data_IF_379226929480
#
_entry.id   IF_379226929480
#
_cell.length_a   1.000
_cell.length_b   1.000
_cell.length_c   1.000
_cell.angle_alpha   90.00
_cell.angle_beta   90.00
_cell.angle_gamma   90.00
#
_symmetry.space_group_name_H-M   'P 1'
#
loop_
_entity.id
_entity.type
_entity.pdbx_description
1 polymer ?
#
# COMPACT_ATOMS: atom_id res chain seq x y z
N UNK A 1 6.52 -17.85 25.55
CA UNK A 1 7.91 -18.15 24.94
C UNK A 1 8.29 -17.03 23.92
N UNK A 2 8.51 -16.00 23.86
CA UNK A 2 8.78 -14.94 23.44
C UNK A 2 10.31 -14.96 23.72
N UNK A 3 11.60 -15.44 23.86
CA UNK A 3 12.38 -15.76 24.22
C UNK A 3 13.16 -16.41 23.37
N UNK A 4 13.98 -16.58 21.67
CA UNK A 4 14.78 -17.27 21.18
C UNK A 4 14.30 -17.24 19.70
N UNK A 5 14.52 -15.82 19.54
CA UNK A 5 14.13 -15.11 17.99
C UNK A 5 15.45 -13.98 17.91
N UNK A 6 16.05 -14.41 17.13
CA UNK A 6 17.54 -13.54 17.46
C UNK A 6 17.33 -12.31 16.95
N UNK A 7 17.34 -11.77 18.31
CA UNK A 7 17.41 -9.95 18.36
C UNK A 7 17.97 -9.21 17.70
N UNK A 8 19.49 -9.99 17.63
CA UNK A 8 20.30 -9.29 16.90
C UNK A 8 20.16 -9.05 14.99
N UNK A 9 20.05 -10.38 14.64
CA UNK A 9 19.60 -10.35 13.53
C UNK A 9 17.95 -9.61 13.05
N UNK A 10 17.19 -9.49 14.04
CA UNK A 10 15.68 -8.27 13.64
C UNK A 10 16.27 -6.93 13.88
N UNK A 11 17.44 -6.59 14.70
CA UNK A 11 17.94 -5.15 14.34
C UNK A 11 18.69 -4.70 13.16
N UNK A 12 19.40 -6.00 12.63
CA UNK A 12 20.05 -5.71 11.65
C UNK A 12 19.49 -5.31 10.55
N UNK A 13 18.11 -6.32 10.29
CA UNK A 13 17.13 -6.25 9.20
C UNK A 13 16.37 -4.83 9.47
N UNK A 14 15.91 -4.14 10.33
CA UNK A 14 15.34 -2.98 10.57
C UNK A 14 16.43 -1.90 10.04
N UNK A 15 17.63 -2.23 11.01
CA UNK A 15 19.07 -1.07 10.58
C UNK A 15 18.60 -1.08 8.70
N UNK A 16 18.93 -2.10 8.20
CA UNK A 16 18.79 -2.28 6.55
C UNK A 16 17.64 -1.55 5.86
N UNK A 17 16.69 -1.85 6.14
CA UNK A 17 14.91 -2.05 5.68
C UNK A 17 14.45 -0.95 5.81
N UNK A 18 14.40 -0.07 6.98
CA UNK A 18 13.80 1.50 7.36
C UNK A 18 14.89 2.47 6.44
N UNK A 19 16.47 2.41 6.23
CA UNK A 19 16.93 3.73 5.66
C UNK A 19 16.52 3.17 4.04
N UNK A 20 16.44 1.66 3.93
CA UNK A 20 16.46 1.58 1.93
C UNK A 20 15.19 2.21 1.75
N UNK A 21 14.13 1.92 2.47
CA UNK A 21 12.80 2.72 2.29
C UNK A 21 12.61 4.14 1.93
N UNK A 22 13.27 5.04 3.20
CA UNK A 22 13.23 6.20 3.07
C UNK A 22 14.25 6.90 1.87
N UNK A 23 15.36 5.70 2.08
CA UNK A 23 16.56 6.63 0.47
C UNK A 23 15.18 6.22 -0.89
N UNK A 24 14.48 5.05 -1.06
CA UNK A 24 14.03 4.94 -2.34
C UNK A 24 13.13 5.55 -2.38
N UNK A 25 11.95 6.15 -1.44
CA UNK A 25 10.80 7.12 -1.04
C UNK A 25 11.34 8.73 -1.69
N UNK A 26 12.93 9.04 -0.96
CA UNK A 26 12.84 10.45 -0.92
C UNK A 26 13.44 10.75 -2.74
N UNK A 27 14.21 9.72 -2.86
CA UNK A 27 14.84 9.81 -4.49
C UNK A 27 14.21 9.57 -5.17
N UNK A 28 12.82 8.42 -5.43
CA UNK A 28 11.84 8.20 -6.26
C UNK A 28 10.22 9.04 -6.63
N UNK A 29 9.99 9.69 -5.53
CA UNK A 29 8.58 10.61 -4.78
C UNK A 29 8.39 11.32 -6.07
N UNK A 30 9.71 12.41 -6.32
CA UNK A 30 9.13 13.85 -7.36
C UNK A 30 9.64 12.84 -8.44
N UNK A 31 9.90 12.04 -9.28
CA UNK A 31 10.16 11.45 -10.24
C UNK A 31 8.57 11.01 -10.74
N UNK A 32 8.36 10.09 -9.44
CA UNK A 32 7.02 9.20 -9.91
C UNK A 32 5.49 10.15 -9.92
N UNK A 33 6.07 11.46 -9.07
CA UNK A 33 4.92 12.21 -8.63
C UNK A 33 4.56 13.23 -10.24
N UNK A 34 6.08 13.63 -10.64
CA UNK A 34 5.70 13.74 -11.79
C UNK A 34 5.43 13.35 -13.11
N UNK A 35 5.43 12.24 -13.24
CA UNK A 35 5.01 10.86 -14.08
C UNK A 35 3.70 10.87 -13.62
N UNK A 36 2.77 11.15 -12.65
CA UNK A 36 1.47 10.34 -12.40
C UNK A 36 0.82 11.43 -12.92
N UNK A 37 -0.28 10.59 -13.73
CA UNK A 37 -1.61 11.47 -14.54
C UNK A 37 -2.83 11.16 -14.43
N UNK A 38 -4.07 11.46 -14.67
CA UNK A 38 -5.06 11.26 -14.83
C UNK A 38 -5.15 9.68 -15.42
N UNK A 39 -4.28 10.01 -16.95
CA UNK A 39 -4.75 8.73 -18.13
C UNK A 39 -3.69 7.76 -17.37
N UNK A 40 -2.59 7.82 -16.81
CA UNK A 40 -2.03 6.84 -16.17
C UNK A 40 -2.26 6.06 -15.36
N UNK A 41 -3.24 6.24 -14.19
CA UNK A 41 -2.99 6.82 -12.89
C UNK A 41 -3.53 4.87 -12.57
N UNK A 42 -4.31 4.17 -13.45
CA UNK A 42 -5.03 3.03 -13.01
C UNK A 42 -3.55 1.86 -13.49
N UNK A 43 -3.21 2.19 -14.67
CA UNK A 43 -2.07 0.61 -14.76
C UNK A 43 -0.79 0.89 -14.17
N UNK A 44 -0.64 2.85 -13.31
CA UNK A 44 0.49 2.48 -12.59
C UNK A 44 -0.06 1.93 -11.21
N UNK A 45 -1.17 2.37 -10.89
CA UNK A 45 -0.86 1.45 -9.14
C UNK A 45 -1.60 0.52 -9.16
N UNK A 46 -2.00 -0.50 -10.38
CA UNK A 46 -1.81 -1.92 -10.82
C UNK A 46 0.17 -2.24 -10.25
N UNK A 47 0.53 -1.57 -11.34
CA UNK A 47 2.30 -1.97 -10.87
C UNK A 47 2.18 -1.62 -9.77
N UNK A 48 1.87 -0.66 -8.84
CA UNK A 48 2.27 -0.51 -7.64
C UNK A 48 2.02 -1.63 -6.56
N UNK A 49 0.80 -2.38 -7.05
CA UNK A 49 0.46 -3.59 -6.21
C UNK A 49 0.86 -4.92 -6.35
N UNK A 50 1.39 -4.99 -7.47
CA UNK A 50 2.33 -6.04 -8.36
C UNK A 50 4.02 -6.13 -7.23
N UNK A 51 4.07 -4.43 -7.41
CA UNK A 51 5.60 -4.25 -6.40
C UNK A 51 5.11 -4.55 -5.06
N UNK A 52 3.96 -4.36 -4.68
CA UNK A 52 3.67 -4.26 -3.19
C UNK A 52 3.76 -6.50 -2.97
N UNK A 53 3.24 -6.72 -3.80
CA UNK A 53 3.09 -8.64 -3.75
C UNK A 53 3.86 -9.28 -3.65
N UNK A 54 4.96 -8.51 -4.81
CA UNK A 54 6.70 -9.22 -5.22
C UNK A 54 6.96 -8.84 -3.58
N UNK A 55 7.34 -7.00 -3.44
CA UNK A 55 8.19 -6.90 -2.12
C UNK A 55 7.37 -7.85 -0.71
N UNK A 56 6.57 -8.17 -0.48
CA UNK A 56 6.46 -9.04 0.49
C UNK A 56 6.32 -10.36 0.55
N UNK A 57 6.06 -10.88 -0.88
CA UNK A 57 7.16 -12.47 -1.60
C UNK A 57 8.31 -12.31 -1.03
N UNK A 58 9.02 -11.76 -1.31
CA UNK A 58 10.23 -11.21 -1.24
C UNK A 58 11.18 -11.44 0.27
N UNK A 59 10.18 -10.83 1.26
CA UNK A 59 10.24 -10.73 2.54
C UNK A 59 9.67 -12.61 3.29
N UNK A 60 9.10 -13.40 2.78
CA UNK A 60 8.49 -14.59 2.75
C UNK A 60 10.02 -15.17 3.06
N UNK A 61 10.75 -15.03 1.59
CA UNK A 61 12.24 -15.48 1.15
C UNK A 61 13.39 -15.41 1.82
N UNK A 62 13.05 -14.39 2.33
CA UNK A 62 14.56 -13.70 2.70
C UNK A 62 15.35 -14.49 3.88
N UNK A 63 14.65 -15.38 4.62
CA UNK A 63 14.99 -16.05 5.53
C UNK A 63 16.21 -15.14 6.53
N UNK A 64 17.90 -15.73 6.46
CA UNK A 64 18.96 -14.61 7.05
C UNK A 64 19.57 -13.74 5.97
N UNK A 65 19.67 -13.42 4.75
CA UNK A 65 19.82 -12.80 4.03
C UNK A 65 19.50 -11.05 4.11
N UNK A 66 20.74 -10.47 4.51
CA UNK A 66 19.97 -8.83 5.12
C UNK A 66 20.07 -8.09 3.28
N UNK A 67 20.35 -8.76 2.32
CA UNK A 67 20.68 -8.22 1.36
C UNK A 67 18.70 -8.68 0.47
N UNK A 68 18.57 -9.87 0.64
CA UNK A 68 17.39 -10.34 0.45
C UNK A 68 15.95 -8.95 0.85
N UNK A 69 16.21 -8.84 2.44
CA UNK A 69 15.40 -7.65 3.08
C UNK A 69 15.21 -6.69 2.26
N UNK A 70 16.84 -6.13 2.43
CA UNK A 70 16.72 -4.85 1.46
C UNK A 70 16.56 -4.71 0.10
N UNK A 71 16.57 -5.42 -0.88
CA UNK A 71 15.84 -5.22 -1.94
C UNK A 71 14.45 -6.18 -2.19
N UNK A 72 13.85 -6.65 -1.04
CA UNK A 72 12.46 -6.05 -1.03
C UNK A 72 11.91 -5.67 -0.76
N UNK A 73 12.26 -4.75 0.52
CA UNK A 73 12.27 -3.66 1.00
C UNK A 73 12.00 -2.33 -0.17
N UNK A 74 13.17 -2.49 -0.87
CA UNK A 74 12.93 -1.53 -1.77
C UNK A 74 11.73 -1.58 -3.32
N UNK A 75 11.50 -3.19 -3.55
CA UNK A 75 10.43 -3.18 -4.58
C UNK A 75 9.24 -2.67 -4.05
N UNK A 76 9.21 -3.54 -2.46
CA UNK A 76 8.02 -2.66 -2.03
C UNK A 76 7.24 -1.31 -1.94
N UNK A 77 8.74 -0.95 -1.79
CA UNK A 77 8.94 0.53 -1.46
C UNK A 77 8.71 1.80 -2.82
N UNK A 78 8.76 0.81 -4.09
CA UNK A 78 8.53 0.95 -5.05
C UNK A 78 6.87 1.18 -5.52
N UNK A 79 6.00 0.37 -4.80
CA UNK A 79 4.44 0.14 -4.98
C UNK A 79 4.23 1.76 -3.53
N UNK A 80 5.00 1.34 -2.80
CA UNK A 80 4.06 3.03 -1.78
C UNK A 80 4.52 4.22 -2.33
N UNK A 81 5.84 4.63 -3.53
CA UNK A 81 5.76 5.78 -3.71
C UNK A 81 4.74 6.07 -4.75
N UNK A 82 3.92 5.49 -5.58
CA UNK A 82 3.36 5.36 -6.44
C UNK A 82 1.59 5.52 -5.83
N UNK A 83 1.32 4.96 -5.00
CA UNK A 83 0.62 4.72 -3.83
C UNK A 83 0.12 6.27 -3.37
N UNK A 84 0.71 6.59 -2.67
CA UNK A 84 0.92 7.85 -1.62
C UNK A 84 0.29 8.96 -2.42
N UNK A 85 0.63 9.39 -3.85
CA UNK A 85 0.36 10.26 -5.17
C UNK A 85 -1.16 9.60 -5.58
N UNK A 86 -0.43 8.39 -5.35
CA UNK A 86 -1.94 7.68 -6.47
C UNK A 86 -3.24 7.47 -6.04
N UNK A 87 -3.81 7.34 -5.00
CA UNK A 87 -4.67 7.60 -4.24
C UNK A 87 -5.75 8.84 -4.09
N UNK A 88 -4.57 10.01 -3.73
CA UNK A 88 -5.53 11.41 -3.69
C UNK A 88 -5.78 11.71 -5.34
N UNK A 89 -4.89 11.60 -6.22
CA UNK A 89 -5.38 11.52 -7.39
C UNK A 89 -6.37 10.94 -8.18
N UNK A 90 -6.44 9.49 -7.72
CA UNK A 90 -7.84 8.56 -7.89
C UNK A 90 -8.92 8.99 -7.24
N UNK A 91 -9.24 9.73 -5.85
CA UNK A 91 -10.45 9.87 -5.45
C UNK A 91 -10.75 11.88 -6.12
N UNK A 92 -9.60 12.37 -6.90
CA UNK A 92 -9.64 13.70 -7.44
C UNK A 92 -10.40 13.23 -8.87
N UNK A 93 -9.95 12.16 -9.59
CA UNK A 93 -10.68 12.29 -10.67
C UNK A 93 -12.14 11.60 -10.82
N UNK A 94 -12.41 10.95 -9.70
CA UNK A 94 -13.87 10.11 -9.48
C UNK A 94 -14.55 10.68 -8.57
N UNK A 95 -14.62 11.81 -8.19
CA UNK A 95 -15.17 12.81 -7.16
C UNK A 95 -15.66 13.72 -8.40
N UNK A 96 -17.20 14.05 -8.28
CA UNK A 96 -17.77 14.77 -8.98
C UNK A 96 -17.52 16.54 -8.62
N UNK A 97 -17.89 17.24 -9.32
CA UNK A 97 -17.97 18.82 -9.33
C UNK A 97 -18.49 19.04 -7.80
N UNK A 98 -17.95 19.50 -6.90
CA UNK A 98 -19.25 19.95 -5.62
C UNK A 98 -18.62 18.82 -4.43
N UNK A 99 -18.52 17.68 -5.26
CA UNK A 99 -18.27 16.33 -3.74
C UNK A 99 -17.08 16.09 -3.09
N UNK A 100 -15.88 16.65 -3.89
CA UNK A 100 -14.51 16.34 -3.49
C UNK A 100 -14.30 16.26 -1.99
N UNK A 101 -14.74 17.40 -1.03
CA UNK A 101 -14.97 17.19 0.27
C UNK A 101 -15.35 15.80 1.19
N UNK A 102 -16.45 15.64 0.38
CA UNK A 102 -17.02 14.20 0.96
C UNK A 102 -16.52 12.92 0.73
N UNK A 103 -15.88 13.06 -0.26
CA UNK A 103 -14.85 12.26 -0.90
C UNK A 103 -13.46 11.87 -0.23
N UNK A 104 -13.23 12.89 0.03
CA UNK A 104 -11.49 12.95 0.95
C UNK A 104 -12.11 13.00 1.99
N UNK A 105 -13.32 13.21 2.96
CA UNK A 105 -13.72 12.70 4.32
C UNK A 105 -13.94 11.17 4.43
N UNK A 106 -14.38 10.61 3.21
CA UNK A 106 -14.87 9.09 3.15
C UNK A 106 -13.06 8.57 2.87
N UNK A 107 -12.08 8.88 2.33
CA UNK A 107 -11.10 8.29 2.59
C UNK A 107 -10.29 8.72 3.55
N UNK A 108 -10.63 9.31 4.58
CA UNK A 108 -10.26 9.57 6.00
C UNK A 108 -10.05 8.30 6.81
N UNK A 109 -11.23 8.07 6.34
CA UNK A 109 -11.18 6.42 7.49
C UNK A 109 -10.37 5.18 6.99
N UNK A 110 -9.14 5.33 5.94
CA UNK A 110 -8.40 4.86 5.85
C UNK A 110 -7.28 4.63 6.98
N UNK A 111 -7.67 5.89 7.69
CA UNK A 111 -6.71 5.74 8.65
C UNK A 111 -7.16 5.07 10.08
N UNK A 112 -8.44 4.67 10.16
CA UNK A 112 -8.66 4.06 10.94
C UNK A 112 -8.28 2.01 10.60
N UNK A 113 -7.81 1.92 9.30
CA UNK A 113 -7.12 0.94 8.90
C UNK A 113 -5.56 0.70 9.40
N UNK A 114 -5.27 1.85 9.34
CA UNK A 114 -3.68 2.10 9.79
C UNK A 114 -3.74 2.31 11.38
N UNK A 115 -4.84 2.75 12.14
CA UNK A 115 -4.87 2.27 13.55
C UNK A 115 -5.14 1.01 14.19
N UNK A 116 -5.85 0.40 13.44
CA UNK A 116 -5.55 -1.19 13.59
C UNK A 116 -5.11 -1.84 13.02
N UNK A 117 -4.16 -1.48 12.14
CA UNK A 117 -3.34 -2.72 11.76
C UNK A 117 -2.00 -3.42 13.01
N UNK A 118 -1.39 -2.56 13.88
CA UNK A 118 -0.69 -3.12 14.65
C UNK A 118 -1.46 -4.12 15.59
N UNK A 119 -2.91 -3.86 16.30
CA UNK A 119 -3.32 -4.66 16.67
C UNK A 119 -3.47 -6.31 16.09
N UNK A 120 -4.11 -6.17 14.53
CA UNK A 120 -4.11 -7.12 13.89
C UNK A 120 -3.51 -8.22 13.57
N UNK A 121 -2.09 -7.54 13.17
CA UNK A 121 -0.67 -7.80 12.75
C UNK A 121 0.05 -8.72 14.12
N UNK A 122 -0.18 -7.96 15.30
CA UNK A 122 0.11 -8.39 16.91
C UNK A 122 -0.24 -9.76 16.72
N UNK A 123 -1.80 -9.66 16.82
CA UNK A 123 -2.84 -10.74 16.74
C UNK A 123 -2.59 -11.76 16.36
N UNK A 124 -2.16 -12.02 15.21
CA UNK A 124 -1.50 -12.83 13.45
C UNK A 124 -0.16 -13.02 14.48
N UNK A 125 0.95 -12.50 14.86
CA UNK A 125 1.86 -12.87 15.12
C UNK A 125 2.08 -13.50 16.48
N UNK A 126 1.20 -13.51 17.32
CA UNK A 126 1.15 -14.16 18.59
C UNK A 126 0.69 -15.69 18.09
N UNK A 127 -0.41 -15.67 17.56
CA UNK A 127 -1.23 -16.86 17.32
C UNK A 127 -0.92 -17.61 16.03
N UNK A 128 -0.44 -17.21 14.63
CA UNK A 128 -0.05 -17.94 13.57
C UNK A 128 1.51 -17.79 13.41
N UNK A 129 2.32 -18.49 12.79
CA UNK A 129 3.81 -18.15 11.88
C UNK A 129 3.96 -17.48 11.40
N UNK A 130 5.12 -16.83 11.71
CA UNK A 130 5.16 -15.29 11.04
C UNK A 130 5.34 -14.93 9.11
N UNK A 131 5.32 -16.05 8.64
CA UNK A 131 5.18 -15.98 7.03
C UNK A 131 3.56 -16.01 6.89
N UNK A 132 2.63 -16.36 8.23
CA UNK A 132 0.84 -15.95 7.44
C UNK A 132 0.78 -14.73 7.33
N UNK A 133 1.63 -13.74 7.96
CA UNK A 133 1.21 -12.17 8.15
C UNK A 133 1.63 -11.73 6.86
N UNK A 134 2.61 -11.95 5.94
CA UNK A 134 2.67 -11.69 4.98
C UNK A 134 1.83 -12.61 3.96
N UNK A 135 1.67 -13.53 3.93
CA UNK A 135 0.23 -13.90 2.99
C UNK A 135 -1.11 -13.36 3.14
N UNK A 136 -1.44 -12.86 4.32
CA UNK A 136 -2.31 -12.18 4.56
C UNK A 136 -2.51 -11.15 4.27
N UNK A 137 -1.65 -10.26 4.12
CA UNK A 137 -1.10 -9.11 3.80
C UNK A 137 -1.86 -8.87 2.35
N UNK A 138 -0.30 -9.61 1.44
CA UNK A 138 -0.75 -9.84 0.09
C UNK A 138 -2.34 -10.22 -0.32
N UNK A 139 -2.77 -11.06 0.30
CA UNK A 139 -4.46 -11.23 0.10
C UNK A 139 -5.21 -10.14 0.13
N UNK A 140 -4.94 -9.33 1.35
CA UNK A 140 -5.29 -8.03 1.57
C UNK A 140 -5.62 -7.01 0.71
N UNK A 141 -4.51 -6.81 -0.07
CA UNK A 141 -3.81 -6.02 -1.06
C UNK A 141 -4.20 -6.59 -2.45
N UNK A 142 -4.24 -7.55 -2.79
CA UNK A 142 -5.15 -8.28 -3.55
C UNK A 142 -6.53 -7.62 -3.48
N UNK A 143 -7.33 -7.98 -2.73
CA UNK A 143 -8.42 -7.68 -2.41
C UNK A 143 -8.58 -6.09 -2.30
N UNK A 144 -7.86 -5.34 -1.58
CA UNK A 144 -8.23 -3.71 -1.97
C UNK A 144 -8.16 -3.37 -3.44
N UNK A 145 -7.32 -4.07 -4.13
CA UNK A 145 -7.20 -3.37 -5.45
C UNK A 145 -7.84 -4.11 -6.60
N UNK A 146 -8.34 -5.36 -5.88
CA UNK A 146 -9.28 -5.66 -6.62
C UNK A 146 -10.90 -4.85 -6.59
N UNK A 147 -11.19 -4.39 -5.08
CA UNK A 147 -12.49 -3.58 -5.15
C UNK A 147 -12.41 -2.10 -6.07
N UNK A 148 -10.86 -1.35 -5.59
CA UNK A 148 -10.72 -0.06 -6.68
C UNK A 148 -10.80 -0.52 -8.05
N UNK A 149 -10.63 -1.72 -8.67
CA UNK A 149 -10.79 -1.76 -9.94
C UNK A 149 -12.04 -2.16 -10.57
N UNK A 150 -12.93 -2.71 -9.42
CA UNK A 150 -14.73 -2.36 -9.31
C UNK A 150 -15.14 -1.03 -9.82
N UNK A 151 -14.98 -0.81 -8.55
CA UNK A 151 -14.74 0.97 -8.35
C UNK A 151 -15.18 2.29 -9.17
N UNK A 152 -13.49 1.78 -9.97
CA UNK A 152 -12.94 2.67 -11.23
C UNK A 152 -14.05 2.34 -12.39
N UNK A 153 -15.33 1.05 -12.14
CA UNK A 153 -15.74 0.63 -13.69
C UNK A 153 -17.33 0.96 -13.49
N UNK A 154 -17.63 1.75 -12.46
CA UNK A 154 -18.98 1.99 -11.77
C UNK A 154 -18.91 2.84 -12.38
N UNK A 155 -20.63 3.51 -13.89
CA UNK A 155 -21.00 4.54 -14.43
C UNK A 155 -20.75 5.82 -13.51
N UNK A 156 -20.14 6.88 -13.93
CA UNK A 156 -20.33 8.30 -13.32
C UNK A 156 -21.66 8.76 -13.17
N UNK A 157 -21.65 9.53 -11.97
CA UNK A 157 -22.99 9.70 -11.36
C UNK A 157 -23.80 10.34 -12.21
N UNK A 158 -24.42 11.07 -13.23
CA UNK A 158 -25.26 11.43 -13.71
C UNK A 158 -25.82 12.73 -13.29
N UNK A 159 -25.56 13.88 -12.33
CA UNK A 159 -25.87 14.62 -11.75
C UNK A 159 -26.87 15.75 -12.44
N UNK A 160 -27.96 14.89 -13.56
CA UNK A 160 -28.97 16.05 -14.00
C UNK A 160 -30.10 15.71 -13.63
N UNK A 161 -30.07 14.69 -12.42
CA UNK A 161 -31.66 13.88 -11.71
C UNK A 161 -31.96 14.91 -10.32
N UNK A 162 -30.40 15.27 -9.76
CA UNK A 162 -30.44 16.02 -8.44
C UNK A 162 -30.92 17.55 -8.58
N UNK A 163 -30.42 18.10 -9.46
CA UNK A 163 -30.54 19.17 -9.56
C UNK A 163 -32.09 19.61 -10.62
N UNK A 164 -32.47 18.60 -9.81
CA UNK A 164 -34.46 19.10 -10.50
C UNK A 164 -35.38 18.75 -8.96
N UNK A 165 -34.90 18.36 -8.14
CA UNK A 165 -35.74 18.63 -6.96
C UNK A 165 -35.10 19.88 -6.10
#
# INVERSE_FOLDING_TARGET
VLVVADSDFAEKVVAVVLPVNAAVVVALQYAVGRRLTARNIRPLMTFGTVCFVLGLGGFVISDNSLLLWGVSAAIFTLGEVIYAPGEYMLIDNIAPPGMKASYFSAQSLGWLGAAFNPMLTGTILTHLPHWSLFVILMLAIIAAWLMIFRGMNVRPWNGSAAARA
#
